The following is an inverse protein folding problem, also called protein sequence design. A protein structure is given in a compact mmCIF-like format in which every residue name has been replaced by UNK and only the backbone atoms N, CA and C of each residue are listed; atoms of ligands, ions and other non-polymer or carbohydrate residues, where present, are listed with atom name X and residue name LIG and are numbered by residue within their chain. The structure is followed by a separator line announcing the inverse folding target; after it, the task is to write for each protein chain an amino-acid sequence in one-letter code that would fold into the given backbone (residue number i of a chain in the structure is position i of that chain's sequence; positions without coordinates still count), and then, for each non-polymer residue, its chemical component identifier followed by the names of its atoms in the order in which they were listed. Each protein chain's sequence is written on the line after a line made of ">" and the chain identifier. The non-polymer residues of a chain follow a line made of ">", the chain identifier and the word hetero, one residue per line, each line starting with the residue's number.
data_IF_450663665548
#
_entry.id   IF_450663665548
#
_cell.length_a   1.000
_cell.length_b   1.000
_cell.length_c   1.000
_cell.angle_alpha   90.00
_cell.angle_beta   90.00
_cell.angle_gamma   90.00
#
_symmetry.space_group_name_H-M   'P 1'
#
loop_
_entity.id
_entity.type
_entity.pdbx_description
1 polymer ?
#
# COMPACT_ATOMS: atom_id res chain seq x y z
N UNK A 1 14.92 14.34 -9.70
CA UNK A 1 13.14 13.66 -9.54
C UNK A 1 13.03 12.43 -10.64
N UNK A 2 12.74 12.07 -10.04
CA UNK A 2 12.28 10.47 -11.01
C UNK A 2 10.65 10.60 -11.29
N UNK A 3 10.33 10.98 -12.32
CA UNK A 3 9.16 10.72 -12.75
C UNK A 3 8.54 9.28 -12.63
N UNK A 4 8.46 8.74 -11.67
CA UNK A 4 8.65 7.25 -11.77
C UNK A 4 7.34 7.33 -11.14
N UNK A 5 5.78 7.33 -12.45
CA UNK A 5 4.47 7.65 -11.79
C UNK A 5 4.21 5.67 -11.56
N UNK A 6 4.56 5.57 -10.25
CA UNK A 6 4.31 4.25 -9.30
C UNK A 6 2.52 3.90 -9.54
N UNK A 7 2.69 2.80 -9.66
CA UNK A 7 1.00 2.56 -9.64
C UNK A 7 0.71 2.87 -8.64
N UNK A 8 0.78 2.93 -7.10
CA UNK A 8 0.60 3.53 -5.78
C UNK A 8 0.23 4.83 -5.97
N UNK A 9 0.81 5.45 -6.87
CA UNK A 9 0.25 7.19 -7.00
C UNK A 9 -1.22 7.39 -7.86
N UNK A 10 -1.43 6.64 -8.67
CA UNK A 10 -2.14 6.34 -9.28
C UNK A 10 -3.33 6.04 -8.96
N UNK A 11 -3.27 4.88 -7.91
CA UNK A 11 -4.36 4.11 -7.18
C UNK A 11 -4.78 4.98 -6.32
N UNK A 12 -3.83 5.59 -5.48
CA UNK A 12 -4.15 6.83 -4.37
C UNK A 12 -5.24 7.93 -4.94
N UNK A 13 -5.27 8.15 -6.08
CA UNK A 13 -5.32 9.02 -6.71
C UNK A 13 -7.36 8.65 -7.85
N UNK A 14 -7.25 7.22 -7.79
CA UNK A 14 -8.89 6.51 -7.99
C UNK A 14 -9.55 6.47 -6.99
N UNK A 15 -8.52 5.98 -5.96
CA UNK A 15 -8.74 5.15 -4.85
C UNK A 15 -8.80 5.66 -3.76
N UNK A 16 -8.75 7.03 -3.11
CA UNK A 16 -7.86 7.53 -1.99
C UNK A 16 -8.64 6.71 -0.25
N UNK A 17 -7.52 6.58 0.46
CA UNK A 17 -7.64 6.14 1.78
C UNK A 17 -8.57 6.40 2.39
N UNK A 18 -10.06 7.25 2.49
CA UNK A 18 -11.39 7.58 2.41
C UNK A 18 -12.20 6.60 2.25
N UNK A 19 -11.94 6.06 0.84
CA UNK A 19 -13.37 4.94 0.55
C UNK A 19 -12.85 3.61 1.11
N UNK A 20 -11.59 3.34 1.45
CA UNK A 20 -11.37 1.84 2.32
C UNK A 20 -11.64 1.94 3.21
N UNK A 21 -11.36 3.06 3.81
CA UNK A 21 -11.65 3.50 5.28
C UNK A 21 -13.49 3.37 5.36
N UNK A 22 -15.16 3.35 4.34
CA UNK A 22 -15.67 3.67 4.25
C UNK A 22 -16.42 2.26 4.29
N UNK A 23 -15.49 1.55 3.79
CA UNK A 23 -15.91 -0.01 3.34
C UNK A 23 -15.39 -0.37 4.43
N UNK A 24 -14.37 -0.46 5.77
CA UNK A 24 -13.71 -0.90 6.77
C UNK A 24 -14.96 -1.29 7.67
N UNK A 25 -15.97 0.51 7.79
CA UNK A 25 -16.46 0.88 8.39
C UNK A 25 -18.13 -0.08 8.11
N UNK A 26 -17.95 -0.09 7.23
CA UNK A 26 -19.61 -1.04 6.50
C UNK A 26 -19.20 -2.77 6.87
N UNK A 27 -18.22 -3.32 6.89
CA UNK A 27 -17.88 -4.38 7.43
C UNK A 27 -17.56 -4.58 8.93
N UNK A 28 -18.37 -3.68 9.82
CA UNK A 28 -17.36 -3.49 11.11
C UNK A 28 -16.26 -3.59 10.96
N UNK A 29 -15.28 -3.84 10.71
CA UNK A 29 -13.61 -4.37 10.44
C UNK A 29 -13.10 -2.76 11.27
N UNK A 30 -12.05 -3.30 11.95
CA UNK A 30 -11.80 -2.43 12.85
C UNK A 30 -9.92 -2.07 12.48
N UNK A 31 -9.52 -1.48 11.40
CA UNK A 31 -7.90 -1.39 11.84
C UNK A 31 -7.00 -1.47 12.86
N UNK A 32 -6.61 -2.35 13.25
CA UNK A 32 -5.54 -1.88 14.89
C UNK A 32 -4.44 -1.79 14.44
N UNK A 33 -4.26 -1.97 13.05
CA UNK A 33 -2.52 -1.69 12.82
C UNK A 33 -2.28 -0.27 12.96
N UNK A 34 -1.28 0.21 13.44
CA UNK A 34 -0.10 1.33 13.33
C UNK A 34 0.47 1.69 12.37
N UNK A 35 1.17 0.88 11.48
CA UNK A 35 2.49 1.03 10.75
C UNK A 35 1.50 0.33 9.73
N UNK A 36 0.67 -0.38 9.91
CA UNK A 36 0.66 -1.08 8.40
C UNK A 36 -0.72 -1.40 8.02
N UNK A 37 -1.21 -0.68 7.84
CA UNK A 37 -3.36 -0.28 7.81
C UNK A 37 -3.33 -1.13 6.53
N UNK A 38 -4.78 -1.26 6.28
CA UNK A 38 -5.54 -2.66 5.41
C UNK A 38 -5.27 -1.43 3.89
N UNK A 39 -5.34 -0.18 3.98
CA UNK A 39 -4.97 0.75 2.96
C UNK A 39 -3.16 0.72 2.39
N UNK A 40 -2.58 0.31 3.45
CA UNK A 40 -0.96 0.65 3.24
C UNK A 40 -0.75 -1.05 2.63
N UNK A 41 -1.84 -2.19 3.15
CA UNK A 41 -1.86 -3.79 2.26
C UNK A 41 -2.19 -3.35 0.99
N UNK A 42 -3.27 -3.09 1.12
CA UNK A 42 -4.26 -2.83 -0.72
C UNK A 42 -2.72 -1.95 -1.34
N UNK A 43 -2.16 -0.75 -1.12
CA UNK A 43 -1.26 -0.63 -1.91
C UNK A 43 0.23 -1.31 -2.35
N UNK A 44 0.40 -2.45 -1.47
CA UNK A 44 1.57 -3.22 -1.51
C UNK A 44 1.11 -4.21 -2.44
N UNK A 45 -0.36 -4.92 -2.36
CA UNK A 45 -0.09 -5.72 -2.96
C UNK A 45 -0.65 -5.57 -4.53
N UNK A 46 -1.02 -3.95 -4.49
CA UNK A 46 -1.39 -3.91 -6.16
C UNK A 46 0.27 -3.56 -6.88
N UNK A 47 1.08 -2.97 -6.10
CA UNK A 47 2.53 -2.66 -6.99
C UNK A 47 2.68 -4.11 -6.35
N UNK A 48 3.19 -4.94 -5.83
CA UNK A 48 3.51 -6.54 -5.75
C UNK A 48 3.20 -6.84 -6.91
N UNK A 49 2.09 -7.01 -7.29
CA UNK A 49 1.04 -7.96 -8.40
C UNK A 49 2.00 -6.81 -9.62
N UNK A 50 2.21 -5.88 -9.66
CA UNK A 50 2.48 -5.19 -11.18
C UNK A 50 4.27 -5.10 -11.22
N UNK A 51 4.21 -5.44 -10.50
CA UNK A 51 6.41 -5.56 -10.66
C UNK A 51 6.27 -6.91 -10.65
N UNK A 52 5.72 -7.88 -9.72
CA UNK A 52 5.96 -9.28 -10.14
C UNK A 52 6.59 -9.73 -8.80
N UNK A 53 6.81 -8.94 -7.68
CA UNK A 53 7.27 -9.74 -6.95
C UNK A 53 7.25 -10.78 -6.11
N UNK A 54 8.32 -11.65 -5.17
CA UNK A 54 8.17 -12.65 -5.45
C UNK A 54 6.95 -12.76 -3.70
N UNK A 55 7.22 -12.00 -3.24
CA UNK A 55 6.75 -11.65 -1.61
C UNK A 55 6.74 -10.46 -0.77
N UNK A 56 6.22 -10.80 0.61
CA UNK A 56 6.50 -9.36 1.06
C UNK A 56 8.09 -9.37 1.46
N UNK A 57 8.50 -10.14 1.72
CA UNK A 57 10.49 -9.76 1.94
C UNK A 57 11.04 -8.88 0.36
N UNK A 58 10.90 -9.72 -0.47
CA UNK A 58 11.19 -9.02 -1.67
C UNK A 58 11.28 -7.87 -2.31
N UNK A 59 9.61 -7.17 -1.43
CA UNK A 59 8.75 -6.32 -2.02
C UNK A 59 9.24 -4.95 -0.84
N UNK A 60 9.83 -5.47 0.41
CA UNK A 60 10.75 -4.16 1.12
C UNK A 60 10.99 -3.93 0.67
N UNK A 61 12.07 -4.31 -0.05
CA UNK A 61 13.56 -3.83 -0.25
C UNK A 61 13.14 -2.82 -1.13
N UNK A 62 12.03 -2.78 -2.27
CA UNK A 62 11.86 -1.88 -3.26
C UNK A 62 10.39 -1.36 -2.83
N UNK A 63 9.79 -1.08 -2.05
CA UNK A 63 8.75 -0.51 -1.40
C UNK A 63 9.10 1.13 -1.22
N UNK A 64 10.19 1.58 -0.90
CA UNK A 64 10.74 2.75 -1.34
C UNK A 64 11.08 3.79 -2.37
N UNK A 65 11.32 2.88 -3.66
CA UNK A 65 11.28 3.25 -5.17
C UNK A 65 10.10 3.36 -5.54
N UNK A 66 9.07 2.90 -4.94
CA UNK A 66 7.48 2.76 -5.65
C UNK A 66 6.69 4.11 -4.82
N UNK A 67 7.16 5.06 -3.44
CA UNK A 67 6.42 5.77 -2.68
C UNK A 67 5.54 4.99 -1.73
N UNK A 68 5.80 3.78 -1.48
CA UNK A 68 5.04 2.98 -0.39
C UNK A 68 5.87 3.55 0.78
N UNK A 69 5.19 3.30 2.12
CA UNK A 69 5.80 3.05 3.77
C UNK A 69 7.07 2.14 3.79
N UNK A 70 7.72 2.78 3.90
CA UNK A 70 9.45 1.20 4.88
C UNK A 70 8.73 0.66 5.60
N UNK A 71 9.22 -0.87 5.63
CA UNK A 71 8.61 -1.48 6.46
C UNK A 71 9.82 -0.81 7.85
N UNK A 72 8.95 -1.31 9.58
CA UNK A 72 9.11 -0.71 10.44
C UNK A 72 9.76 -1.89 11.38
N UNK A 73 10.72 -2.40 11.55
CA UNK A 73 11.55 -3.60 12.44
C UNK A 73 11.46 -3.31 13.80
N UNK A 74 11.28 -1.99 14.24
CA UNK A 74 11.50 -1.76 15.11
C UNK A 74 10.66 -2.26 16.79
#
# INVERSE_FOLDING_TARGET
>A
MKNSTSLSNILQSFIPEEKVLAILHEFNYIDVARKFTVYSLFLFLAEAAFQGWDGYRDGEQRMHGVGLQKVDHS
#
